data_IF_820638718716
#
_entry.id   IF_820638718716
#
_cell.length_a   1.000
_cell.length_b   1.000
_cell.length_c   1.000
_cell.angle_alpha   90.00
_cell.angle_beta   90.00
_cell.angle_gamma   90.00
#
_symmetry.space_group_name_H-M   'P 1'
#
loop_
_entity.id
_entity.type
_entity.pdbx_description
1 polymer ?
#
# COMPACT_ATOMS: atom_id res chain seq x y z
N UNK A 1 21.45 -5.14 -15.19
CA UNK A 1 20.80 -4.29 -15.97
C UNK A 1 21.20 -2.81 -15.88
N UNK A 2 21.13 -2.02 -16.35
CA UNK A 2 21.59 -0.15 -16.27
C UNK A 2 20.51 0.18 -15.03
N UNK A 3 20.91 1.03 -13.65
CA UNK A 3 20.45 1.77 -13.14
C UNK A 3 19.29 2.88 -13.72
N UNK A 4 18.04 3.03 -13.43
CA UNK A 4 17.38 4.14 -12.81
C UNK A 4 18.31 5.55 -13.16
N UNK A 5 18.21 6.78 -13.80
CA UNK A 5 18.62 7.86 -14.24
C UNK A 5 19.16 8.34 -12.65
N UNK A 6 17.66 8.59 -11.78
CA UNK A 6 17.50 8.82 -10.46
C UNK A 6 17.94 8.30 -9.05
N UNK A 7 18.19 6.95 -9.39
CA UNK A 7 18.88 6.21 -8.77
C UNK A 7 20.31 6.57 -7.86
N UNK A 8 20.27 6.12 -6.49
CA UNK A 8 21.61 6.64 -5.85
C UNK A 8 22.06 5.54 -4.99
N UNK A 9 23.54 5.42 -5.09
CA UNK A 9 24.13 3.90 -4.58
C UNK A 9 23.83 4.70 -3.16
N UNK A 10 23.47 3.09 -2.37
CA UNK A 10 23.35 3.26 -1.19
C UNK A 10 24.31 1.84 -0.96
N UNK A 11 25.12 2.11 0.00
CA UNK A 11 26.19 1.37 1.13
C UNK A 11 25.73 0.47 1.85
N UNK A 12 25.49 -0.76 1.70
CA UNK A 12 24.93 -1.44 3.48
C UNK A 12 26.03 -2.24 3.54
N UNK A 13 26.00 -2.86 4.37
CA UNK A 13 26.95 -4.22 5.65
C UNK A 13 26.91 -5.60 4.12
N UNK A 14 27.86 -5.44 3.66
CA UNK A 14 28.34 -6.30 2.53
C UNK A 14 27.63 -6.40 1.40
N UNK A 15 26.95 -5.20 1.11
CA UNK A 15 26.90 -5.06 -0.64
C UNK A 15 26.42 -3.45 -0.89
N UNK A 16 26.45 -3.42 -2.49
CA UNK A 16 25.99 -1.83 -2.75
C UNK A 16 24.69 -1.94 -3.59
N UNK A 17 23.66 -1.14 -2.85
CA UNK A 17 22.38 -1.10 -3.68
C UNK A 17 22.25 0.08 -4.43
N UNK A 18 21.32 -0.03 -5.73
CA UNK A 18 20.91 1.18 -6.02
C UNK A 18 19.56 1.27 -5.77
N UNK A 19 19.04 2.66 -5.42
CA UNK A 19 17.59 3.18 -4.81
C UNK A 19 17.18 4.37 -5.54
N UNK A 20 16.34 3.50 -5.64
CA UNK A 20 15.04 5.06 -6.48
C UNK A 20 13.92 5.03 -5.71
N UNK A 21 13.33 6.39 -5.55
CA UNK A 21 12.21 6.14 -4.92
C UNK A 21 11.34 7.63 -5.90
N UNK A 22 9.63 7.16 -6.07
CA UNK A 22 8.77 7.81 -6.90
C UNK A 22 7.66 8.32 -5.93
N UNK A 23 6.77 9.42 -6.49
CA UNK A 23 5.70 9.64 -5.66
C UNK A 23 4.70 8.00 -6.06
N UNK A 24 3.56 7.53 -5.44
CA UNK A 24 3.20 7.12 -5.59
C UNK A 24 1.49 7.49 -6.51
N UNK A 25 1.32 7.22 -7.91
CA UNK A 25 0.29 7.81 -8.74
C UNK A 25 -1.05 6.83 -8.13
N UNK A 26 -1.20 6.02 -7.22
CA UNK A 26 -1.95 5.61 -6.76
C UNK A 26 -3.09 6.49 -5.70
N UNK A 27 -4.30 6.87 -5.30
CA UNK A 27 -4.88 7.52 -4.37
C UNK A 27 -4.97 6.57 -3.36
N UNK A 28 -4.83 7.73 -2.07
CA UNK A 28 -4.74 7.12 -0.93
C UNK A 28 -6.13 6.95 -0.47
N UNK A 29 -5.67 6.00 0.50
CA UNK A 29 -7.13 5.65 1.05
C UNK A 29 -7.14 6.01 2.40
N UNK A 30 -8.45 6.71 2.46
CA UNK A 30 -8.80 7.81 4.25
C UNK A 30 -8.08 6.86 5.30
N UNK A 31 -8.13 5.84 5.18
CA UNK A 31 -8.81 4.78 6.64
C UNK A 31 -7.34 4.37 7.08
N UNK A 32 -6.86 3.81 6.45
CA UNK A 32 -5.24 3.17 6.39
C UNK A 32 -4.28 3.45 6.12
N UNK A 33 -4.48 5.28 5.07
CA UNK A 33 -3.41 5.88 4.39
C UNK A 33 -2.40 5.55 3.29
N UNK A 34 -2.33 4.35 2.79
CA UNK A 34 -1.33 3.65 2.24
C UNK A 34 -1.95 4.05 0.93
N UNK A 35 -0.98 4.28 -0.27
CA UNK A 35 -1.26 4.80 -1.45
C UNK A 35 -1.65 3.21 -2.23
N UNK A 36 -3.07 3.00 -3.11
CA UNK A 36 -3.43 1.79 -3.20
C UNK A 36 -4.60 1.68 -4.61
N UNK A 37 -4.35 0.90 -5.64
CA UNK A 37 -4.95 1.04 -7.08
C UNK A 37 -6.17 0.72 -6.67
N UNK A 38 -6.41 -0.11 -5.62
CA UNK A 38 -7.85 -0.52 -5.64
C UNK A 38 -9.16 0.46 -4.18
N UNK A 39 -8.69 1.89 -4.26
CA UNK A 39 -9.19 2.90 -3.49
C UNK A 39 -10.11 3.06 -4.62
N UNK A 40 -11.44 3.25 -4.37
CA UNK A 40 -12.96 4.11 -5.14
C UNK A 40 -13.58 2.72 -5.83
N UNK A 41 -13.04 1.36 -5.94
CA UNK A 41 -13.28 -0.29 -6.18
C UNK A 41 -14.88 -0.39 -6.08
N UNK A 42 -15.18 -0.28 -4.80
CA UNK A 42 -16.20 -0.42 -4.17
C UNK A 42 -17.62 0.61 -3.45
N UNK A 43 -18.35 0.64 -4.17
CA UNK A 43 -19.33 1.55 -4.48
C UNK A 43 -19.79 2.13 -3.37
N UNK A 44 -20.20 1.10 -2.24
CA UNK A 44 -20.57 1.44 -0.96
C UNK A 44 -19.35 2.04 0.10
N UNK A 45 -18.13 2.20 -0.46
CA UNK A 45 -17.02 2.82 0.35
C UNK A 45 -15.58 3.44 -1.23
N UNK A 46 -16.07 4.60 -1.49
CA UNK A 46 -15.60 5.25 -2.45
C UNK A 46 -14.14 5.69 -2.05
N UNK A 47 -13.97 6.10 -0.68
CA UNK A 47 -12.53 6.32 -0.43
C UNK A 47 -11.88 5.25 0.39
N UNK A 48 -12.34 3.99 0.21
CA UNK A 48 -11.28 2.79 0.84
C UNK A 48 -11.19 2.23 -0.35
N UNK A 49 -9.44 1.33 0.51
CA UNK A 49 -9.21 0.32 -0.56
C UNK A 49 -10.22 -0.85 0.15
N UNK A 50 -9.83 -2.01 -0.83
CA UNK A 50 -10.61 -3.44 -0.26
C UNK A 50 -10.36 -3.80 0.77
N UNK A 51 -9.25 -3.75 1.38
CA UNK A 51 -8.81 -4.35 2.78
C UNK A 51 -9.20 -3.66 3.99
N UNK A 52 -9.41 -2.33 3.49
CA UNK A 52 -10.60 -1.45 4.36
C UNK A 52 -12.14 -1.82 4.79
N UNK A 53 -12.25 -1.57 3.20
CA UNK A 53 -13.50 -2.61 2.78
C UNK A 53 -13.90 -4.17 3.90
N UNK A 54 -13.17 -4.92 3.65
CA UNK A 54 -13.09 -6.04 4.58
C UNK A 54 -13.01 -5.86 6.39
N UNK A 55 -12.75 -4.76 6.63
CA UNK A 55 -12.65 -4.69 7.67
C UNK A 55 -13.51 -3.34 8.25
N UNK A 56 -14.15 -3.27 7.75
CA UNK A 56 -15.66 -2.75 7.97
C UNK A 56 -16.61 -3.55 7.77
N UNK A 57 -16.63 -4.76 7.17
CA UNK A 57 -17.71 -5.86 6.94
C UNK A 57 -17.23 -6.44 8.25
N UNK A 58 -16.21 -6.62 8.37
CA UNK A 58 -16.04 -7.78 9.99
C UNK A 58 -16.25 -7.23 11.29
N UNK A 59 -15.91 -5.72 11.16
CA UNK A 59 -16.61 -5.13 12.02
C UNK A 59 -18.37 -4.85 12.36
N UNK A 60 -19.27 -5.07 11.30
CA UNK A 60 -20.20 -5.02 11.25
C UNK A 60 -21.24 -6.68 11.45
N UNK A 61 -20.51 -7.64 11.29
CA UNK A 61 -20.56 -9.18 11.89
C UNK A 61 -20.66 -9.70 10.52
N UNK A 62 -20.07 -9.26 9.13
CA UNK A 62 -19.80 -9.62 7.79
C UNK A 62 -18.38 -10.21 8.02
N UNK A 63 -18.43 -11.20 7.32
CA UNK A 63 -16.89 -11.60 6.43
C UNK A 63 -15.41 -11.94 7.69
N UNK A 64 -14.79 -12.29 7.58
CA UNK A 64 -13.33 -12.30 8.76
C UNK A 64 -11.99 -11.04 8.68
N UNK A 65 -12.44 -9.94 7.72
CA UNK A 65 -11.23 -8.61 7.88
C UNK A 65 -10.25 -9.42 7.19
N UNK A 66 -9.12 -8.41 7.62
CA UNK A 66 -7.85 -8.56 7.33
C UNK A 66 -6.55 -9.51 8.75
N UNK A 67 -6.20 -10.39 8.00
CA UNK A 67 -5.16 -10.94 8.99
C UNK A 67 -3.68 -9.80 9.03
N UNK A 68 -3.69 -9.78 10.27
CA UNK A 68 -2.27 -8.63 10.52
C UNK A 68 -1.32 -9.95 11.37
N UNK A 69 0.08 -9.63 10.97
CA UNK A 69 0.98 -10.64 11.21
C UNK A 69 1.99 -9.85 12.17
N UNK A 70 2.18 -8.43 11.91
CA UNK A 70 3.06 -7.50 12.69
C UNK A 70 2.44 -6.34 13.06
N UNK A 71 2.56 -5.45 14.27
CA UNK A 71 2.32 -4.63 14.39
C UNK A 71 2.94 -3.31 14.74
#
# INVERSE_FOLDING_TARGET
GEAPADAVLAELEGASVWVSAAVSEAPKCVRCWHHREDVGSHAGHPDLCGRCVANVAAFEGEGAGETRRWF
#
